data_IF_662925008510
#
_entry.id   IF_662925008510
#
_cell.length_a   1.000
_cell.length_b   1.000
_cell.length_c   1.000
_cell.angle_alpha   90.00
_cell.angle_beta   90.00
_cell.angle_gamma   90.00
#
_symmetry.space_group_name_H-M   'P 1'
#
loop_
_entity.id
_entity.type
_entity.pdbx_description
1 polymer ?
#
# COMPACT_ATOMS: atom_id res chain seq x y z
N UNK A 1 22.67 2.55 -8.55
CA UNK A 1 21.44 2.65 -8.15
C UNK A 1 20.92 2.49 -6.98
N UNK A 2 20.90 1.00 -6.17
CA UNK A 2 20.33 0.78 -4.63
C UNK A 2 20.03 1.72 -4.10
N UNK A 3 21.46 2.12 -3.53
CA UNK A 3 21.72 3.30 -2.63
C UNK A 3 21.07 4.81 -2.91
N UNK A 4 21.13 5.06 -4.35
CA UNK A 4 20.24 6.05 -4.42
C UNK A 4 18.75 6.28 -4.67
N UNK A 5 18.08 5.29 -4.40
CA UNK A 5 16.79 5.08 -4.25
C UNK A 5 16.81 4.61 -2.72
N UNK A 6 17.11 4.54 -2.09
CA UNK A 6 16.89 3.81 -0.61
C UNK A 6 17.41 4.57 0.51
N UNK A 7 18.18 5.53 -0.02
CA UNK A 7 18.88 6.50 1.63
C UNK A 7 19.59 7.62 0.67
N UNK A 8 19.14 7.89 -0.65
CA UNK A 8 19.84 9.36 -1.62
C UNK A 8 19.11 9.83 -2.39
N UNK A 9 18.97 10.89 -2.86
CA UNK A 9 18.10 12.19 -3.71
C UNK A 9 16.95 11.74 -4.48
N UNK A 10 16.68 10.55 -4.54
CA UNK A 10 15.56 9.88 -5.05
C UNK A 10 14.45 9.09 -4.72
N UNK A 11 14.63 9.12 -3.41
CA UNK A 11 14.20 8.05 -2.69
C UNK A 11 12.93 8.30 -2.30
N UNK A 12 12.69 9.77 -1.85
CA UNK A 12 10.99 10.47 -1.91
C UNK A 12 10.26 9.89 -3.05
N UNK A 13 11.03 10.16 -4.50
CA UNK A 13 10.21 10.32 -5.82
C UNK A 13 9.71 8.80 -6.06
N UNK A 14 10.59 8.05 -5.41
CA UNK A 14 10.64 6.56 -5.62
C UNK A 14 9.27 5.87 -4.65
N UNK A 15 9.65 6.53 -3.64
CA UNK A 15 8.36 6.13 -2.62
C UNK A 15 6.77 6.39 -2.89
N UNK A 16 7.23 7.86 -3.84
CA UNK A 16 6.01 8.57 -4.25
C UNK A 16 5.18 7.61 -5.09
N UNK A 17 6.08 7.37 -6.25
CA UNK A 17 6.00 6.53 -7.37
C UNK A 17 5.28 5.52 -7.10
N UNK A 18 5.98 4.53 -6.21
CA UNK A 18 5.45 3.09 -5.91
C UNK A 18 4.09 3.16 -5.16
N UNK A 19 3.79 4.35 -4.38
CA UNK A 19 2.25 4.35 -4.00
C UNK A 19 1.45 4.71 -5.24
N UNK A 20 1.75 5.88 -5.96
CA UNK A 20 0.83 6.04 -6.85
C UNK A 20 0.13 4.19 -7.79
N UNK A 21 1.61 3.77 -8.30
CA UNK A 21 1.94 2.72 -8.92
C UNK A 21 0.90 1.46 -8.13
N UNK A 22 1.01 1.25 -7.14
CA UNK A 22 0.25 0.91 -6.09
C UNK A 22 -1.17 0.99 -5.99
N UNK A 23 -1.67 2.06 -5.63
CA UNK A 23 -2.90 2.61 -6.00
C UNK A 23 -3.82 2.68 -6.72
N UNK A 24 -2.88 2.73 -8.01
CA UNK A 24 -3.81 2.41 -9.70
C UNK A 24 -3.73 1.48 -9.86
N UNK A 25 -3.02 0.21 -9.41
CA UNK A 25 -3.20 -1.25 -9.99
C UNK A 25 -4.39 -1.76 -8.90
N UNK A 26 -4.22 -0.99 -7.57
CA UNK A 26 -5.18 -1.75 -6.48
C UNK A 26 -6.76 -1.21 -6.85
N UNK A 27 -6.76 -0.05 -7.99
CA UNK A 27 -7.77 0.16 -8.14
C UNK A 27 -8.58 -0.57 -9.08
N UNK A 28 -7.66 -1.55 -9.72
CA UNK A 28 -8.69 -2.64 -10.93
C UNK A 28 -8.72 -3.91 -9.89
N UNK A 29 -7.31 -4.26 -9.37
CA UNK A 29 -7.40 -5.51 -8.80
C UNK A 29 -6.54 -5.66 -7.82
N UNK A 30 -7.10 -6.14 -6.70
CA UNK A 30 -6.46 -6.78 -5.36
C UNK A 30 -4.81 -6.81 -4.67
N UNK A 31 -4.48 -7.73 -6.51
CA UNK A 31 -3.09 -7.93 -6.64
C UNK A 31 -1.88 -6.70 -6.60
N UNK A 32 -2.58 -5.53 -6.80
CA UNK A 32 -1.81 -4.33 -6.53
C UNK A 32 -1.33 -3.34 -5.61
N UNK A 33 -2.09 -4.26 -4.01
CA UNK A 33 -1.73 -4.39 -3.11
C UNK A 33 -0.56 -4.96 -2.60
N UNK A 34 -0.49 -6.35 -3.26
CA UNK A 34 1.11 -7.08 -3.27
C UNK A 34 2.27 -6.21 -3.84
N UNK A 35 1.89 -5.71 -4.80
CA UNK A 35 2.83 -4.78 -6.33
C UNK A 35 3.24 -3.65 -5.34
N UNK A 36 2.40 -2.92 -4.61
CA UNK A 36 2.90 -1.99 -3.78
C UNK A 36 3.76 -2.37 -2.78
N UNK A 37 3.33 -3.25 -2.11
CA UNK A 37 4.59 -3.71 -0.93
C UNK A 37 5.43 -4.46 -1.53
N UNK A 38 5.78 -5.14 -2.34
CA UNK A 38 6.68 -5.18 -3.27
C UNK A 38 7.68 -3.89 -3.46
N UNK A 39 7.05 -3.48 -4.21
CA UNK A 39 7.85 -1.86 -4.64
C UNK A 39 8.36 -0.71 -3.48
N UNK A 40 7.22 -1.11 -2.81
CA UNK A 40 7.58 -0.54 -1.26
C UNK A 40 9.12 -1.09 -0.45
N UNK A 41 8.84 -2.22 -0.65
CA UNK A 41 9.92 -3.13 0.27
C UNK A 41 11.54 -2.57 -0.79
N UNK A 42 11.30 -2.93 -1.92
CA UNK A 42 13.01 -2.54 -2.71
C UNK A 42 13.18 -0.95 -2.17
N UNK A 43 12.22 -0.46 -2.41
CA UNK A 43 12.87 1.35 -1.75
C UNK A 43 13.30 1.27 -0.63
N UNK A 44 12.86 0.71 0.78
CA UNK A 44 12.64 0.67 1.92
C UNK A 44 14.34 0.94 2.32
N UNK A 45 15.02 1.41 3.28
CA UNK A 45 16.29 1.02 4.03
C UNK A 45 16.61 0.48 4.79
N UNK A 46 15.24 -0.22 5.30
CA UNK A 46 15.74 -1.35 6.51
C UNK A 46 14.10 -2.20 6.47
N UNK A 47 13.89 -3.44 7.40
CA UNK A 47 12.87 -4.10 7.57
C UNK A 47 11.75 -3.34 8.32
N UNK A 48 12.31 -2.54 9.18
CA UNK A 48 11.41 -1.99 10.22
C UNK A 48 10.48 -0.99 9.08
N UNK A 49 11.90 0.20 8.29
CA UNK A 49 10.90 0.87 7.94
C UNK A 49 10.21 0.61 6.26
N UNK A 50 10.36 -0.48 6.08
CA UNK A 50 9.42 -1.61 4.62
C UNK A 50 8.11 -1.58 5.18
N UNK A 51 8.28 -2.03 6.70
CA UNK A 51 7.00 -2.88 7.33
C UNK A 51 5.83 -0.90 7.75
N UNK A 52 6.39 -0.10 8.04
CA UNK A 52 5.71 1.12 8.57
C UNK A 52 5.42 1.46 7.11
N UNK A 53 6.20 1.63 6.03
CA UNK A 53 5.45 2.07 4.78
C UNK A 53 4.64 1.31 4.38
N UNK A 54 4.87 -0.37 4.55
CA UNK A 54 3.59 -1.01 3.83
C UNK A 54 2.07 -0.68 4.35
N UNK A 55 2.18 -0.39 6.11
CA UNK A 55 1.54 -0.18 6.72
C UNK A 55 1.01 1.19 5.90
N UNK A 56 1.65 2.37 5.94
CA UNK A 56 0.92 3.68 5.84
C UNK A 56 0.49 3.16 3.95
N UNK A 57 0.92 2.64 3.12
CA UNK A 57 0.33 2.68 2.13
C UNK A 57 -0.89 1.33 2.60
N UNK A 58 -1.23 0.34 3.11
CA UNK A 58 -2.68 -0.24 3.65
C UNK A 58 -3.71 1.17 3.89
N UNK A 59 -2.92 1.71 5.12
CA UNK A 59 -3.93 2.61 5.52
C UNK A 59 -4.54 3.58 4.37
N UNK A 60 -3.77 4.14 3.58
CA UNK A 60 -4.11 4.95 2.09
C UNK A 60 -4.81 4.46 1.72
N UNK A 61 -4.39 3.45 1.25
CA UNK A 61 -5.63 2.80 0.28
C UNK A 61 -7.06 2.50 1.17
N UNK A 62 -6.85 2.07 2.23
CA UNK A 62 -8.31 1.67 2.77
C UNK A 62 -8.75 3.08 2.74
N UNK A 63 -8.08 4.36 3.46
CA UNK A 63 -8.43 6.16 3.14
C UNK A 63 -9.31 6.65 2.39
N UNK A 64 -8.92 6.09 0.90
CA UNK A 64 -8.91 6.22 -0.22
C UNK A 64 -10.39 5.68 -0.96
N UNK A 65 -10.51 4.52 -0.35
CA UNK A 65 -11.35 3.46 -1.13
C UNK A 65 -12.38 4.19 -0.09
N UNK A 66 -12.82 4.17 1.08
CA UNK A 66 -13.75 4.68 1.69
C UNK A 66 -13.86 6.10 1.15
N UNK A 67 -13.21 6.94 1.13
CA UNK A 67 -13.51 8.36 0.31
C UNK A 67 -13.97 8.43 -1.11
N UNK A 68 -13.44 7.48 -1.58
CA UNK A 68 -14.25 6.93 -2.96
C UNK A 68 -16.14 6.65 -2.55
N UNK A 69 -16.01 5.99 -1.66
CA UNK A 69 -17.05 5.71 -1.76
C UNK A 69 -18.28 6.42 -1.15
N UNK A 70 -17.97 7.65 -0.24
CA UNK A 70 -18.27 8.89 0.73
C UNK A 70 -18.69 9.56 -0.78
N UNK A 71 -17.70 9.93 -1.55
CA UNK A 71 -17.72 10.51 -3.05
C UNK A 71 -18.88 10.09 -3.65
N UNK A 72 -19.46 8.64 -4.07
CA UNK A 72 -20.24 8.13 -4.61
C UNK A 72 -21.57 7.81 -3.65
N UNK A 73 -21.64 8.60 -2.59
CA UNK A 73 -22.92 8.24 -1.61
C UNK A 73 -23.07 6.75 -1.11
N UNK A 74 -21.86 5.91 -1.37
CA UNK A 74 -22.31 4.42 -1.19
C UNK A 74 -21.53 4.20 0.55
N UNK A 75 -21.02 4.88 1.00
CA UNK A 75 -20.13 4.85 2.66
C UNK A 75 -21.17 4.15 3.59
N UNK A 76 -22.44 3.93 3.56
CA UNK A 76 -22.70 3.65 4.63
C UNK A 76 -23.47 1.95 3.87
N UNK A 77 -24.08 2.01 3.14
CA UNK A 77 -23.88 0.57 2.56
C UNK A 77 -23.15 0.00 2.80
N UNK A 78 -21.61 0.10 2.30
CA UNK A 78 -20.34 -0.33 2.55
C UNK A 78 -19.81 -1.16 3.61
N UNK A 79 -20.52 0.16 4.75
CA UNK A 79 -19.99 0.09 6.66
C UNK A 79 -20.94 -0.92 6.77
N UNK A 80 -22.60 -1.30 6.47
CA UNK A 80 -23.32 -2.17 6.68
C UNK A 80 -23.80 -3.27 5.91
N UNK A 81 -22.71 -3.50 4.80
CA UNK A 81 -22.39 -4.72 4.46
C UNK A 81 -22.01 -6.05 5.49
N UNK A 82 -21.96 -5.76 6.58
CA UNK A 82 -21.50 -7.27 7.16
C UNK A 82 -20.08 -7.11 7.01
N UNK A 83 -19.24 -8.50 6.71
CA UNK A 83 -17.61 -8.47 7.02
C UNK A 83 -17.17 -7.43 5.98
N UNK A 84 -17.19 -7.24 5.16
CA UNK A 84 -16.80 -6.32 3.64
C UNK A 84 -15.65 -5.35 4.25
N UNK A 85 -16.16 -4.50 5.00
CA UNK A 85 -14.98 -3.58 5.61
C UNK A 85 -13.47 -4.14 6.23
N UNK A 86 -14.19 -5.00 6.74
CA UNK A 86 -12.96 -5.49 8.05
C UNK A 86 -12.32 -6.54 6.39
N UNK A 87 -12.78 -7.27 5.73
CA UNK A 87 -12.44 -7.67 4.55
C UNK A 87 -11.47 -6.52 3.77
N UNK A 88 -11.94 -5.59 3.86
CA UNK A 88 -10.85 -4.92 2.74
C UNK A 88 -9.78 -4.25 3.68
N UNK A 89 -9.81 -4.09 4.98
CA UNK A 89 -8.96 -3.44 6.32
C UNK A 89 -7.97 -4.80 6.20
N UNK A 90 -8.41 -5.96 5.93
CA UNK A 90 -7.42 -7.30 6.52
C UNK A 90 -6.82 -7.51 4.97
N UNK A 91 -7.12 -7.30 3.90
CA UNK A 91 -6.19 -7.78 2.63
C UNK A 91 -5.46 -6.28 2.27
N UNK A 92 -6.32 -5.35 2.87
CA UNK A 92 -4.76 -4.10 2.71
C UNK A 92 -3.67 -4.20 3.58
N UNK A 93 -3.31 -5.23 4.45
CA UNK A 93 -2.37 -5.75 5.31
C UNK A 93 -1.64 -6.71 4.59
N UNK A 94 -1.94 -7.14 3.54
CA UNK A 94 -0.62 -7.73 2.68
C UNK A 94 0.61 -6.62 1.87
N UNK A 95 -0.10 -5.81 1.94
CA UNK A 95 0.90 -4.94 1.98
C UNK A 95 2.15 -4.80 2.70
N UNK A 96 1.92 -4.65 3.91
CA UNK A 96 3.42 -4.38 4.91
C UNK A 96 3.95 -6.48 4.80
N UNK A 97 3.15 -7.16 4.51
CA UNK A 97 3.65 -8.76 4.63
C UNK A 97 4.49 -8.51 3.19
N UNK A 98 3.83 -8.49 1.78
CA UNK A 98 4.88 -8.52 0.93
C UNK A 98 6.39 -7.18 0.96
N UNK A 99 5.87 -5.99 1.45
CA UNK A 99 7.13 -5.21 1.88
C UNK A 99 8.32 -5.69 2.46
N UNK A 100 7.64 -6.42 3.97
CA UNK A 100 9.10 -6.98 4.73
C UNK A 100 9.67 -7.92 3.81
N UNK A 101 8.57 -9.28 2.90
CA UNK A 101 9.13 -10.00 2.36
C UNK A 101 10.64 -9.59 1.23
N UNK A 102 9.63 -8.33 0.71
CA UNK A 102 10.52 -8.51 -0.37
C UNK A 102 12.04 -6.81 0.22
N UNK A 103 11.72 -6.56 1.28
CA UNK A 103 13.26 -6.23 2.29
C UNK A 103 13.97 -6.82 2.57
N UNK A 104 13.81 -8.48 2.80
CA UNK A 104 14.26 -9.34 3.90
C UNK A 104 14.76 -10.39 2.08
N UNK A 105 14.04 -10.37 1.18
CA UNK A 105 14.69 -11.10 0.03
C UNK A 105 16.00 -10.53 -0.90
N UNK A 106 15.75 -8.97 -1.11
CA UNK A 106 17.04 -8.29 -2.02
C UNK A 106 17.33 -6.95 -1.12
#
# INVERSE_FOLDING_TARGET
MKAAVRTGRYGDAALLAAFAIGLAVSSVHWVGIVVAGVLVGLAASSVRRAFVLGLTFAGLLVAAFAGWMVWNGAFGAWVGAGPIPLLTAVTSLLAPVAAVGARVLG
#
